data_IF_694592624132
#
_entry.id   IF_694592624132
#
_cell.length_a   1.000
_cell.length_b   1.000
_cell.length_c   1.000
_cell.angle_alpha   90.00
_cell.angle_beta   90.00
_cell.angle_gamma   90.00
#
_symmetry.space_group_name_H-M   'P 1'
#
loop_
_entity.id
_entity.type
_entity.pdbx_description
1 polymer ?
#
# COMPACT_ATOMS: atom_id res chain seq x y z
N UNK A 1 -2.27 -13.99 24.01
CA UNK A 1 -3.31 -13.40 22.87
C UNK A 1 -3.00 -13.86 21.70
N UNK A 2 -3.77 -13.86 20.49
CA UNK A 2 -3.40 -14.61 19.09
C UNK A 2 -3.36 -13.25 18.31
N UNK A 3 -2.52 -13.52 17.55
CA UNK A 3 -2.00 -12.66 16.50
C UNK A 3 -2.36 -12.97 15.16
N UNK A 4 -3.47 -11.94 14.38
CA UNK A 4 -4.05 -11.81 13.33
C UNK A 4 -3.59 -11.19 12.13
N UNK A 5 -3.09 -11.97 11.24
CA UNK A 5 -2.19 -10.88 10.06
C UNK A 5 -3.56 -10.27 9.26
N UNK A 6 -4.60 -10.70 9.34
CA UNK A 6 -5.51 -10.54 8.12
C UNK A 6 -6.18 -9.34 8.61
N UNK A 7 -5.93 -8.88 10.38
CA UNK A 7 -6.75 -7.98 11.23
C UNK A 7 -5.42 -6.65 10.80
N UNK A 8 -4.35 -7.35 11.18
CA UNK A 8 -2.99 -6.34 10.81
C UNK A 8 -3.19 -5.71 9.62
N UNK A 9 -2.96 -6.67 8.55
CA UNK A 9 -3.13 -5.86 7.42
C UNK A 9 -4.32 -4.83 7.19
N UNK A 10 -5.35 -4.83 7.14
CA UNK A 10 -6.32 -4.25 6.86
C UNK A 10 -6.31 -3.22 8.18
N UNK A 11 -5.72 -3.13 9.00
CA UNK A 11 -5.10 -1.96 9.72
C UNK A 11 -4.74 -1.21 9.34
N UNK A 12 -3.42 -1.48 8.96
CA UNK A 12 -2.20 -0.53 8.04
C UNK A 12 -3.08 -0.50 7.15
N UNK A 13 -3.50 -1.22 6.07
CA UNK A 13 -4.40 -0.50 4.84
C UNK A 13 -4.97 0.98 5.20
N UNK A 14 -6.02 0.64 5.79
CA UNK A 14 -6.82 1.75 6.23
C UNK A 14 -6.20 3.24 6.74
N UNK A 15 -5.00 2.77 7.44
CA UNK A 15 -3.91 4.18 7.95
C UNK A 15 -3.31 4.58 7.54
N UNK A 16 -3.09 3.76 6.06
CA UNK A 16 -1.72 3.99 4.63
C UNK A 16 -3.27 5.04 3.33
N UNK A 17 -4.51 4.70 3.45
CA UNK A 17 -5.37 4.74 2.63
C UNK A 17 -5.62 6.26 3.12
N UNK A 18 -6.18 6.42 4.21
CA UNK A 18 -6.10 7.84 4.85
C UNK A 18 -5.44 8.74 4.76
N UNK A 19 -4.10 8.34 4.84
CA UNK A 19 -3.39 9.24 5.24
C UNK A 19 -2.51 10.24 4.09
N UNK A 20 -2.41 12.10 4.37
CA UNK A 20 -2.14 12.44 5.06
C UNK A 20 -3.20 12.70 6.45
N UNK A 21 -4.63 12.17 5.87
CA UNK A 21 -5.91 12.50 6.87
C UNK A 21 -6.08 11.46 8.01
N UNK A 22 -6.18 11.46 9.28
CA UNK A 22 -6.63 10.29 10.72
C UNK A 22 -8.04 9.66 9.44
N UNK A 23 -7.73 7.80 10.15
CA UNK A 23 -8.60 7.68 9.85
C UNK A 23 -9.97 7.83 10.83
N UNK A 24 -11.16 7.20 10.45
CA UNK A 24 -12.52 7.37 11.16
C UNK A 24 -12.49 6.94 12.22
N UNK A 25 -13.02 7.21 13.09
CA UNK A 25 -13.71 6.71 14.91
C UNK A 25 -14.51 5.76 14.99
N UNK A 26 -15.44 5.68 13.35
CA UNK A 26 -16.07 4.14 12.79
C UNK A 26 -15.62 3.37 12.84
N UNK A 27 -14.78 3.79 12.06
CA UNK A 27 -13.60 2.10 11.58
C UNK A 27 -13.42 1.75 12.92
N UNK A 28 -12.39 2.21 13.46
CA UNK A 28 -12.02 1.84 15.37
C UNK A 28 -13.33 1.28 16.01
N UNK A 29 -14.47 1.48 15.96
CA UNK A 29 -15.31 1.34 16.60
C UNK A 29 -15.78 -0.11 15.90
N UNK A 30 -15.77 -0.47 14.71
CA UNK A 30 -16.53 -1.63 14.27
C UNK A 30 -15.31 -2.61 14.38
N UNK A 31 -13.79 -1.85 14.36
CA UNK A 31 -12.76 -3.48 14.74
C UNK A 31 -13.09 -3.67 15.94
N UNK A 32 -13.50 -3.00 17.03
CA UNK A 32 -13.44 -3.14 18.20
C UNK A 32 -14.57 -4.43 18.69
N UNK A 33 -15.90 -4.12 17.73
CA UNK A 33 -16.99 -4.70 17.75
C UNK A 33 -16.98 -5.66 17.24
N UNK A 34 -16.23 -6.26 15.80
CA UNK A 34 -16.06 -7.26 15.24
C UNK A 34 -15.14 -8.15 15.61
N UNK A 35 -13.79 -7.89 16.72
CA UNK A 35 -12.86 -8.69 16.89
C UNK A 35 -12.75 -8.63 18.64
N UNK A 36 -13.39 -7.82 19.25
CA UNK A 36 -12.86 -7.62 20.88
C UNK A 36 -11.73 -6.46 20.83
N UNK A 37 -12.09 -5.48 22.42
CA UNK A 37 -11.03 -4.74 22.00
C UNK A 37 -9.31 -5.09 22.49
N UNK A 38 -9.54 -6.42 23.27
CA UNK A 38 -7.77 -6.98 23.65
C UNK A 38 -7.13 -6.98 22.68
N UNK A 39 -8.42 -8.25 21.49
CA UNK A 39 -7.36 -8.69 20.22
C UNK A 39 -7.21 -7.74 19.56
N UNK A 40 -7.99 -6.19 19.12
CA UNK A 40 -7.86 -4.98 18.39
C UNK A 40 -6.31 -4.15 19.11
N UNK A 41 -6.72 -4.45 20.44
CA UNK A 41 -4.59 -3.86 21.11
C UNK A 41 -4.03 -4.50 21.01
N UNK A 42 -3.83 -5.78 21.14
CA UNK A 42 -2.44 -6.96 20.68
C UNK A 42 -2.08 -6.88 19.52
N UNK A 43 -3.20 -6.26 18.18
CA UNK A 43 -2.37 -6.34 16.70
C UNK A 43 -2.24 -4.84 16.83
N UNK A 44 -2.49 -3.85 17.89
CA UNK A 44 -2.02 -2.83 17.21
C UNK A 44 -1.00 -2.16 18.27
N UNK A 45 -0.30 -3.00 19.07
CA UNK A 45 0.87 -2.82 19.87
C UNK A 45 2.11 -3.88 19.17
N UNK A 46 1.53 -4.73 18.50
CA UNK A 46 1.99 -5.42 17.75
C UNK A 46 2.94 -4.95 16.09
N UNK A 47 1.45 -3.75 15.51
CA UNK A 47 2.05 -3.13 14.77
C UNK A 47 3.41 -2.34 15.30
N UNK A 48 2.78 -1.54 16.47
CA UNK A 48 3.63 -0.20 16.66
C UNK A 48 5.16 -0.76 16.76
N UNK A 49 5.13 -2.08 17.89
CA UNK A 49 6.63 -2.71 18.17
C UNK A 49 7.51 -2.93 16.75
N UNK A 50 6.75 -3.15 15.58
CA UNK A 50 7.26 -2.80 14.59
C UNK A 50 7.99 -2.06 13.69
N UNK A 51 7.96 -1.24 14.33
CA UNK A 51 7.65 0.32 13.64
C UNK A 51 6.71 0.71 12.68
N UNK A 52 5.24 -0.19 12.19
CA UNK A 52 4.64 -0.08 11.43
C UNK A 52 3.39 0.98 11.11
N UNK A 53 3.08 1.42 13.15
CA UNK A 53 2.36 2.13 12.94
C UNK A 53 3.05 3.11 14.02
N UNK A 54 2.31 4.56 14.52
CA UNK A 54 2.37 5.13 15.41
C UNK A 54 1.41 5.13 16.98
N UNK A 55 1.40 4.39 17.66
CA UNK A 55 0.51 4.29 18.32
C UNK A 55 0.47 4.92 19.11
N UNK A 56 -0.89 5.90 19.45
CA UNK A 56 -0.95 7.09 20.26
C UNK A 56 -1.95 6.13 21.58
N UNK A 57 -1.45 6.65 22.62
CA UNK A 57 -2.46 6.21 23.40
C UNK A 57 -2.61 7.29 24.79
N UNK A 58 -2.98 7.71 25.41
CA UNK A 58 -3.45 8.20 26.70
C UNK A 58 -3.50 7.95 27.80
N UNK A 59 -2.41 8.30 28.90
CA UNK A 59 -2.43 7.53 30.12
C UNK A 59 -3.08 8.49 30.97
N UNK A 60 -4.88 8.05 31.23
CA UNK A 60 -5.20 8.85 32.12
C UNK A 60 -5.23 8.49 33.79
N UNK A 61 -6.16 8.98 34.91
CA UNK A 61 -5.44 8.35 36.04
C UNK A 61 -5.97 6.84 36.20
N UNK A 62 -6.55 6.16 35.22
CA UNK A 62 -6.82 4.87 35.62
C UNK A 62 -7.58 3.80 34.53
N UNK A 63 -6.80 4.27 33.47
CA UNK A 63 -6.90 3.48 32.41
C UNK A 63 -5.98 4.14 30.89
N UNK A 64 -5.98 3.24 29.87
CA UNK A 64 -4.67 3.43 29.00
C UNK A 64 -5.86 3.26 27.90
N UNK A 65 -6.18 4.51 27.24
CA UNK A 65 -6.79 4.89 26.21
C UNK A 65 -6.02 4.85 24.72
N UNK A 66 -6.63 4.38 23.67
CA UNK A 66 -5.88 4.11 22.23
C UNK A 66 -7.21 5.73 21.56
N UNK A 67 -5.90 7.09 21.33
CA UNK A 67 -6.38 7.89 20.71
C UNK A 67 -6.07 7.33 19.08
N UNK A 68 -7.14 6.81 18.81
CA UNK A 68 -7.12 6.03 16.97
C UNK A 68 -7.05 7.33 15.83
N UNK A 69 -7.64 8.24 16.25
CA UNK A 69 -7.02 9.53 15.37
C UNK A 69 -5.91 10.25 15.50
N UNK A 70 -5.22 9.76 15.86
CA UNK A 70 -3.80 10.60 16.03
C UNK A 70 -2.66 9.08 15.88
N UNK A 71 -3.25 8.17 15.65
CA UNK A 71 -2.56 7.25 15.30
C UNK A 71 -2.26 7.56 13.93
N UNK A 72 -0.88 6.72 13.53
CA UNK A 72 0.03 7.18 12.08
C UNK A 72 0.60 6.25 11.47
N UNK A 73 0.27 5.86 10.21
CA UNK A 73 1.22 4.67 9.33
C UNK A 73 2.88 5.16 9.63
N UNK A 74 4.17 4.61 9.50
CA UNK A 74 5.38 4.86 9.28
C UNK A 74 6.10 5.07 8.24
N UNK A 75 6.82 5.33 7.63
CA UNK A 75 7.56 4.96 6.14
C UNK A 75 7.63 3.51 5.48
N UNK A 76 7.68 2.93 7.07
CA UNK A 76 7.74 1.38 6.72
C UNK A 76 6.64 0.86 6.85
N UNK A 77 5.71 1.14 7.21
CA UNK A 77 4.18 0.48 6.71
C UNK A 77 3.84 0.60 5.17
N UNK A 78 4.22 1.86 4.54
CA UNK A 78 4.15 2.39 3.18
C UNK A 78 5.17 1.28 2.18
N UNK A 79 6.24 0.65 2.78
CA UNK A 79 7.15 0.15 2.38
C UNK A 79 6.62 -1.47 2.71
N UNK A 80 6.23 -1.88 3.71
CA UNK A 80 5.90 -2.89 3.95
C UNK A 80 4.79 -3.44 2.69
N UNK A 81 3.69 -2.53 3.05
CA UNK A 81 2.74 -2.57 1.89
C UNK A 81 2.60 -2.75 0.11
N UNK A 82 3.99 -1.95 0.26
CA UNK A 82 4.62 -2.26 -1.19
C UNK A 82 5.34 -3.11 -1.18
N UNK A 83 5.87 -3.75 -0.69
CA UNK A 83 6.83 -4.98 -0.75
C UNK A 83 5.74 -6.27 -0.97
N UNK A 84 4.59 -5.87 -0.11
CA UNK A 84 3.60 -6.99 -0.73
C UNK A 84 2.81 -6.76 -2.05
N UNK A 85 3.09 -5.64 -2.90
CA UNK A 85 2.03 -5.41 -3.84
C UNK A 85 2.37 -4.15 -4.23
N UNK A 86 2.92 -3.17 -4.03
CA UNK A 86 3.14 -1.29 -4.74
C UNK A 86 4.55 -1.02 -4.22
N UNK A 87 4.64 0.05 -4.83
CA UNK A 87 6.26 0.49 -5.30
C UNK A 87 7.17 -0.01 -6.41
N UNK A 88 7.18 -1.56 -5.85
CA UNK A 88 8.04 -2.47 -6.99
C UNK A 88 7.20 -2.57 -8.80
N UNK A 89 5.35 -2.45 -8.63
CA UNK A 89 4.64 -1.85 -9.24
C UNK A 89 4.93 -0.50 -10.17
N UNK A 90 4.97 0.40 -9.48
CA UNK A 90 4.97 1.95 -10.02
C UNK A 90 6.43 1.97 -10.50
N UNK A 91 7.95 1.08 -10.24
CA UNK A 91 9.43 1.26 -10.23
C UNK A 91 9.51 0.27 -11.65
N UNK A 92 8.43 -0.84 -12.18
CA UNK A 92 8.68 -1.44 -12.92
C UNK A 92 8.01 -1.18 -14.37
N UNK A 93 6.99 0.16 -14.35
CA UNK A 93 6.09 0.71 -15.52
C UNK A 93 7.64 1.58 -17.10
N UNK A 94 9.01 1.43 -16.51
CA UNK A 94 9.62 2.25 -17.42
C UNK A 94 11.13 1.96 -18.01
N UNK A 95 11.49 0.23 -18.33
CA UNK A 95 12.44 0.06 -19.05
C UNK A 95 11.41 -1.16 -19.75
N UNK A 96 11.03 -0.14 -20.89
CA UNK A 96 11.02 -0.60 -22.54
C UNK A 96 12.72 -0.40 -23.22
N UNK A 97 13.29 -1.59 -23.00
CA UNK A 97 14.82 -1.13 -23.95
C UNK A 97 14.38 -0.76 -24.93
N UNK A 98 15.17 0.30 -25.74
CA UNK A 98 15.08 0.65 -27.03
C UNK A 98 15.76 -0.47 -27.71
N UNK A 99 15.02 -1.39 -28.87
CA UNK A 99 15.94 -2.19 -29.89
C UNK A 99 16.04 -1.30 -30.20
N UNK A 100 17.55 -1.20 -30.77
CA UNK A 100 18.24 -0.78 -32.03
C UNK A 100 18.47 -1.42 -33.07
N UNK A 101 17.40 -1.82 -33.61
CA UNK A 101 17.84 -2.42 -35.27
C UNK A 101 17.82 -1.06 -36.03
N UNK A 102 19.13 -1.24 -36.21
CA UNK A 102 19.90 -0.23 -37.25
C UNK A 102 19.68 -1.13 -38.67
N UNK A 103 19.06 -0.96 -39.61
CA UNK A 103 19.20 -1.51 -41.19
C UNK A 103 18.19 -0.79 -41.59
N UNK A 104 19.52 0.17 -42.68
CA UNK A 104 19.16 1.03 -43.88
C UNK A 104 18.39 0.93 -45.15
N UNK A 105 17.37 1.67 -45.48
CA UNK A 105 17.00 2.26 -46.53
C UNK A 105 17.31 1.22 -47.86
N UNK A 106 16.67 0.90 -48.57
CA UNK A 106 16.96 1.87 -50.16
C UNK A 106 15.55 1.47 -51.01
N UNK A 107 15.28 2.25 -51.63
CA UNK A 107 14.54 2.63 -53.16
C UNK A 107 13.94 2.12 -53.54
N UNK A 108 12.83 3.20 -53.08
CA UNK A 108 11.93 3.51 -54.56
C UNK A 108 12.13 3.14 -55.65
N UNK A 109 10.65 2.26 -56.68
CA UNK A 109 11.30 2.21 -57.65
C UNK A 109 9.83 2.38 -58.69
N UNK A 110 8.98 3.44 -59.08
CA UNK A 110 7.75 3.31 -59.67
C UNK A 110 8.13 2.61 -61.19
N UNK A 111 6.87 2.15 -61.67
CA UNK A 111 6.76 1.84 -62.85
C UNK A 111 5.34 0.91 -63.17
N UNK A 112 4.51 1.70 -63.74
CA UNK A 112 3.24 0.82 -64.64
C UNK A 112 4.21 0.27 -65.66
N UNK A 113 3.14 -0.56 -66.37
CA UNK A 113 2.33 -0.59 -67.11
C UNK A 113 1.75 -2.23 -67.59
N UNK A 114 0.49 -2.21 -67.97
CA UNK A 114 -0.42 -2.99 -68.54
C UNK A 114 0.45 -3.79 -69.31
N UNK A 115 0.02 -5.53 -69.48
CA UNK A 115 -1.14 -6.14 -70.58
C UNK A 115 -0.92 -7.62 -70.66
N UNK A 116 -1.51 -8.00 -71.05
CA UNK A 116 -2.77 -9.23 -71.32
C UNK A 116 -1.23 -10.55 -71.58
N UNK A 117 -1.43 -11.69 -71.64
CA UNK A 117 -1.90 -12.83 -72.64
C UNK A 117 -3.06 -13.42 -71.92
#
# INVERSE_FOLDING_TARGET
MQLDCALQHKILTELTDCFPNPSSQDFFDQLIAQHSQDHVLGNLLYLDGHGLIKLKTDQGLNHKEVLWTLTEPTVQAFDFLANDGGLSAILNNGSVKPDNHAGTDQANKFNLVNHRF
#
